data_IF_144794870763
#
_entry.id   IF_144794870763
#
_cell.length_a   1.000
_cell.length_b   1.000
_cell.length_c   1.000
_cell.angle_alpha   90.00
_cell.angle_beta   90.00
_cell.angle_gamma   90.00
#
_symmetry.space_group_name_H-M   'P 1'
#
loop_
_entity.id
_entity.type
_entity.pdbx_description
1 polymer ?
#
# COMPACT_ATOMS: atom_id res chain seq x y z
N UNK A 1 40.78 35.11 -32.25
CA UNK A 1 41.31 34.65 -33.48
C UNK A 1 41.12 33.13 -33.61
N UNK A 2 40.35 32.08 -33.13
CA UNK A 2 40.20 30.46 -34.01
C UNK A 2 41.31 29.92 -33.93
N UNK A 3 41.01 29.32 -34.29
CA UNK A 3 40.16 27.90 -33.88
C UNK A 3 40.41 26.53 -33.61
N UNK A 4 39.59 25.74 -33.36
CA UNK A 4 39.57 23.98 -33.53
C UNK A 4 40.68 23.42 -33.92
N UNK A 5 40.88 22.15 -33.33
CA UNK A 5 40.68 20.66 -34.06
C UNK A 5 41.34 19.55 -33.26
N UNK A 6 40.50 18.97 -32.60
CA UNK A 6 39.89 17.67 -32.89
C UNK A 6 40.74 16.15 -32.71
N UNK A 7 40.34 15.21 -31.53
CA UNK A 7 40.08 14.03 -31.75
C UNK A 7 40.68 13.01 -32.43
N UNK A 8 41.55 11.89 -31.45
CA UNK A 8 41.15 10.63 -32.19
C UNK A 8 41.21 9.48 -30.63
N UNK A 9 40.54 9.28 -29.66
CA UNK A 9 40.89 8.27 -29.03
C UNK A 9 40.69 6.78 -29.70
N UNK A 10 41.32 5.50 -29.27
CA UNK A 10 41.47 4.28 -29.88
C UNK A 10 40.98 3.52 -28.48
N UNK A 11 39.28 2.63 -28.95
CA UNK A 11 39.21 1.76 -28.15
C UNK A 11 38.96 0.41 -29.03
N UNK A 12 39.78 -0.82 -28.92
CA UNK A 12 39.73 -1.98 -29.96
C UNK A 12 37.98 -2.45 -29.56
N UNK A 13 37.76 -2.39 -31.10
CA UNK A 13 36.61 -3.71 -31.06
C UNK A 13 37.15 -4.99 -31.17
N UNK A 14 36.33 -5.63 -30.61
CA UNK A 14 36.24 -7.19 -31.09
C UNK A 14 35.07 -7.70 -31.12
N UNK A 15 34.80 -8.10 -32.30
CA UNK A 15 33.61 -8.50 -32.24
C UNK A 15 33.67 -10.41 -32.29
N UNK A 16 33.18 -11.09 -31.41
CA UNK A 16 33.01 -12.42 -32.15
C UNK A 16 31.41 -12.99 -32.17
N UNK A 17 30.72 -13.67 -33.24
CA UNK A 17 29.45 -13.81 -33.82
C UNK A 17 29.11 -15.14 -32.64
N UNK A 18 27.79 -15.28 -32.26
CA UNK A 18 26.93 -16.59 -32.19
C UNK A 18 25.87 -16.13 -32.60
N UNK A 19 25.59 -16.75 -33.65
CA UNK A 19 23.74 -17.05 -33.90
C UNK A 19 23.05 -17.83 -33.44
N UNK A 20 21.97 -17.93 -32.81
CA UNK A 20 21.30 -19.15 -32.63
C UNK A 20 20.13 -18.91 -32.13
N UNK A 21 19.08 -18.21 -33.34
CA UNK A 21 17.46 -18.25 -33.48
C UNK A 21 16.73 -19.16 -32.17
N UNK A 22 15.87 -18.20 -31.87
CA UNK A 22 14.80 -18.73 -30.87
C UNK A 22 13.83 -16.90 -30.83
N UNK A 23 12.40 -17.45 -31.95
CA UNK A 23 11.42 -17.45 -31.81
C UNK A 23 10.87 -16.12 -30.92
N UNK A 24 10.26 -14.90 -31.72
CA UNK A 24 9.50 -14.30 -31.23
C UNK A 24 8.79 -14.52 -30.33
N UNK A 25 8.14 -14.29 -29.23
CA UNK A 25 7.06 -14.06 -28.27
C UNK A 25 6.85 -12.94 -27.60
N UNK A 26 6.02 -11.84 -28.08
CA UNK A 26 5.69 -11.10 -26.58
C UNK A 26 5.22 -11.68 -25.51
N UNK A 27 6.51 -11.48 -24.04
CA UNK A 27 5.69 -11.62 -22.82
C UNK A 27 5.22 -10.10 -22.61
N UNK A 28 4.00 -9.95 -22.96
CA UNK A 28 3.47 -9.05 -21.59
C UNK A 28 3.84 -10.02 -20.36
N UNK A 29 4.69 -9.05 -19.43
CA UNK A 29 5.27 -9.14 -17.97
C UNK A 29 4.16 -8.52 -17.56
N UNK A 30 2.69 -9.16 -17.28
CA UNK A 30 1.80 -8.77 -16.57
C UNK A 30 2.49 -8.54 -15.45
N UNK A 31 2.93 -7.89 -14.39
CA UNK A 31 2.52 -7.41 -13.58
C UNK A 31 1.67 -8.32 -12.26
N UNK A 32 2.37 -9.40 -11.79
CA UNK A 32 1.69 -10.54 -11.45
C UNK A 32 2.79 -10.86 -10.39
N UNK A 33 2.77 -9.53 -9.30
CA UNK A 33 3.87 -9.74 -8.65
C UNK A 33 2.52 -9.14 -7.27
N UNK A 34 1.62 -9.49 -7.57
CA UNK A 34 0.65 -8.91 -6.47
C UNK A 34 -0.22 -9.92 -6.11
N UNK A 35 -0.17 -11.37 -6.63
CA UNK A 35 -1.26 -12.36 -6.46
C UNK A 35 -0.74 -13.40 -6.06
N UNK A 36 0.42 -13.45 -4.95
CA UNK A 36 1.16 -14.72 -4.16
C UNK A 36 0.99 -14.49 -2.80
N UNK A 37 0.75 -13.10 -1.95
CA UNK A 37 1.10 -12.88 -0.84
C UNK A 37 0.13 -13.67 -0.11
N UNK A 38 -0.24 -15.11 -0.12
CA UNK A 38 -0.44 -16.32 0.84
C UNK A 38 0.65 -17.05 0.70
N UNK A 39 2.04 -15.98 1.08
CA UNK A 39 2.72 -16.78 2.44
C UNK A 39 2.53 -16.56 3.60
N UNK A 40 1.25 -17.17 4.66
CA UNK A 40 0.78 -17.47 5.96
C UNK A 40 1.99 -16.52 6.23
N UNK A 41 2.77 -16.39 6.58
CA UNK A 41 3.78 -15.22 7.74
C UNK A 41 3.40 -14.08 7.42
N UNK A 42 2.35 -13.60 6.31
CA UNK A 42 2.24 -11.95 6.01
C UNK A 42 0.76 -11.68 6.66
N UNK A 43 0.55 -10.55 7.32
CA UNK A 43 -1.15 -10.34 7.48
C UNK A 43 -1.04 -8.86 6.15
N UNK A 44 -1.79 -8.69 5.67
CA UNK A 44 -2.35 -7.81 4.81
C UNK A 44 -3.50 -6.98 4.53
N UNK A 45 -3.86 -5.56 4.79
CA UNK A 45 -4.67 -5.13 4.89
C UNK A 45 -4.89 -4.10 3.65
N UNK A 46 -6.14 -4.28 2.98
CA UNK A 46 -6.46 -3.14 1.80
C UNK A 46 -7.71 -2.11 2.33
N UNK A 47 -7.11 -1.01 2.65
CA UNK A 47 -8.10 0.07 3.07
C UNK A 47 -8.36 0.58 1.69
N UNK A 48 -9.98 1.27 1.78
CA UNK A 48 -10.69 2.56 0.50
C UNK A 48 -10.79 3.70 1.29
N UNK A 49 -9.54 4.10 0.95
CA UNK A 49 -9.96 5.84 1.38
C UNK A 49 -10.47 6.50 0.42
N UNK A 50 -11.28 7.72 0.65
CA UNK A 50 -11.49 8.78 -0.38
C UNK A 50 -10.69 9.45 -0.55
N UNK A 51 -10.14 9.89 -1.98
CA UNK A 51 -9.66 10.94 -2.66
C UNK A 51 -9.04 12.27 -1.82
N UNK A 52 -10.20 12.43 -1.75
CA UNK A 52 -10.08 13.92 -0.78
C UNK A 52 -9.20 13.83 0.61
N UNK A 53 -9.28 12.46 1.35
CA UNK A 53 -8.53 12.23 2.61
C UNK A 53 -7.16 11.78 2.09
N UNK A 54 -7.03 11.56 1.22
CA UNK A 54 -5.93 10.92 1.23
C UNK A 54 -4.88 11.63 0.85
N UNK A 55 -4.99 13.08 0.60
CA UNK A 55 -3.91 14.44 0.62
C UNK A 55 -4.12 14.97 2.44
N UNK A 56 -4.59 14.01 3.35
CA UNK A 56 -4.43 14.39 4.79
C UNK A 56 -3.62 13.67 4.81
N UNK A 57 -3.54 11.97 4.88
CA UNK A 57 -2.50 10.94 4.91
C UNK A 57 -0.95 11.47 4.13
N UNK A 58 -1.27 11.63 3.02
CA UNK A 58 -0.17 11.65 2.35
C UNK A 58 1.11 12.82 2.50
N UNK A 59 -0.11 14.03 2.71
CA UNK A 59 0.33 15.31 3.30
C UNK A 59 1.92 15.71 2.13
N UNK A 60 1.79 17.20 1.98
CA UNK A 60 3.18 17.56 1.10
C UNK A 60 4.55 16.65 1.06
N UNK A 61 4.60 16.27 2.11
CA UNK A 61 6.23 14.99 1.98
C UNK A 61 5.95 13.59 2.49
N UNK A 62 4.96 12.83 3.01
CA UNK A 62 4.78 11.58 3.36
C UNK A 62 4.77 11.78 4.54
N UNK A 63 5.35 12.23 5.12
CA UNK A 63 5.88 12.41 6.64
C UNK A 63 5.13 11.69 7.56
N UNK A 64 3.83 11.86 7.40
CA UNK A 64 3.05 10.61 8.12
C UNK A 64 3.02 9.67 8.14
N UNK A 65 2.84 9.00 6.68
CA UNK A 65 3.72 7.36 6.34
C UNK A 65 4.42 7.28 6.99
N UNK A 66 6.14 7.92 6.79
CA UNK A 66 7.14 7.60 7.48
C UNK A 66 6.98 7.20 9.18
N UNK A 67 6.42 8.17 9.79
CA UNK A 67 5.59 8.51 11.10
C UNK A 67 5.19 6.69 11.19
N UNK A 68 4.62 6.95 10.58
CA UNK A 68 3.52 5.59 11.32
C UNK A 68 4.38 3.84 10.68
N UNK A 69 5.13 4.04 9.95
CA UNK A 69 5.88 2.77 9.24
C UNK A 69 7.39 2.72 10.39
N UNK A 70 7.50 3.37 10.87
CA UNK A 70 8.51 3.80 11.81
C UNK A 70 7.75 4.00 13.47
N UNK A 71 6.29 3.99 13.62
CA UNK A 71 6.08 3.42 14.88
C UNK A 71 5.22 2.34 14.83
N UNK A 72 4.85 1.83 13.95
CA UNK A 72 3.77 0.43 13.85
C UNK A 72 4.90 -0.95 13.33
N UNK A 73 5.58 -0.74 12.93
CA UNK A 73 6.65 -1.60 12.05
C UNK A 73 5.96 -2.23 10.96
N UNK A 74 5.32 -1.72 10.06
CA UNK A 74 4.10 -2.13 9.20
C UNK A 74 5.06 -1.28 7.91
N UNK A 75 4.52 -1.77 6.46
CA UNK A 75 4.80 -1.11 4.95
C UNK A 75 4.05 -0.71 5.16
N UNK A 76 3.46 0.48 4.19
CA UNK A 76 2.12 0.82 3.95
C UNK A 76 2.67 1.57 2.69
N UNK A 77 1.79 1.06 1.90
CA UNK A 77 2.12 1.44 0.19
C UNK A 77 0.15 1.79 -0.51
N UNK A 78 1.00 2.90 -0.98
CA UNK A 78 -0.51 3.52 -1.84
C UNK A 78 -0.81 3.08 -3.19
N UNK A 79 -1.72 2.10 -3.42
CA UNK A 79 -2.02 1.66 -4.89
C UNK A 79 -3.05 2.99 -5.57
N UNK A 80 -2.80 3.32 -6.32
CA UNK A 80 -3.74 3.96 -7.62
C UNK A 80 -4.88 2.64 -8.30
N UNK A 81 -5.96 2.50 -7.97
CA UNK A 81 -6.70 1.89 -8.64
C UNK A 81 -8.56 1.83 -8.36
N UNK A 82 -9.22 2.66 -8.39
CA UNK A 82 -10.36 2.03 -9.31
C UNK A 82 -10.90 3.25 -9.96
N UNK A 83 -11.06 2.81 -11.78
CA UNK A 83 -11.36 3.32 -12.38
C UNK A 83 -12.85 3.84 -12.17
N UNK A 84 -12.90 4.73 -12.03
CA UNK A 84 -14.65 5.79 -11.88
C UNK A 84 -14.85 5.45 -10.24
N UNK A 85 -14.29 5.14 -9.39
CA UNK A 85 -14.16 5.34 -8.30
C UNK A 85 -13.76 6.37 -7.31
N UNK A 86 -14.50 7.47 -6.72
CA UNK A 86 -13.57 8.46 -5.59
C UNK A 86 -12.58 8.24 -4.69
N UNK A 87 -12.15 6.34 -4.58
CA UNK A 87 -10.90 6.14 -3.73
C UNK A 87 -9.89 5.44 -3.71
N UNK A 88 -9.14 5.45 -3.17
CA UNK A 88 -7.44 4.98 -3.21
C UNK A 88 -7.20 3.41 -2.48
N UNK A 89 -6.61 3.30 -2.99
CA UNK A 89 -6.30 1.84 -2.18
C UNK A 89 -5.04 2.16 -1.13
N UNK A 90 -4.99 1.86 0.49
CA UNK A 90 -4.03 2.31 0.95
C UNK A 90 -3.76 0.36 1.25
N UNK A 91 -2.46 -0.06 0.96
CA UNK A 91 -2.10 -1.79 1.04
C UNK A 91 -1.40 -1.28 2.75
N UNK A 92 -1.33 -1.87 3.85
CA UNK A 92 -0.65 -1.81 4.65
C UNK A 92 -0.36 -3.33 5.20
N UNK A 93 0.92 -3.67 5.44
CA UNK A 93 1.64 -5.04 5.59
C UNK A 93 2.87 -5.65 6.26
N UNK A 94 2.63 -6.36 6.93
CA UNK A 94 3.47 -6.62 7.89
C UNK A 94 3.68 -8.31 8.14
N UNK A 95 4.64 -8.55 8.89
CA UNK A 95 4.50 -10.50 9.68
C UNK A 95 3.32 -10.35 10.46
N UNK A 96 2.77 -11.50 10.13
CA UNK A 96 1.62 -11.64 11.33
C UNK A 96 2.11 -11.97 13.29
N UNK A 97 3.28 -11.73 13.28
CA UNK A 97 3.84 -11.79 14.80
C UNK A 97 3.19 -10.40 15.50
N UNK A 98 2.83 -10.96 16.46
CA UNK A 98 1.81 -10.53 17.26
C UNK A 98 3.10 -9.40 18.58
N UNK A 99 3.63 -8.59 17.65
CA UNK A 99 4.86 -7.54 18.34
C UNK A 99 4.00 -6.41 19.08
N UNK A 100 2.89 -5.66 18.58
CA UNK A 100 2.87 -4.52 18.82
C UNK A 100 1.43 -4.20 20.22
N UNK A 101 1.68 -3.65 21.26
CA UNK A 101 0.83 -3.70 22.03
C UNK A 101 -0.65 -2.69 21.26
N UNK A 102 -1.59 -3.66 22.15
CA UNK A 102 -3.31 -2.95 21.79
C UNK A 102 -3.55 -1.64 22.64
N UNK A 103 -3.42 -1.04 22.52
CA UNK A 103 -4.16 0.68 23.37
C UNK A 103 -5.41 0.69 22.96
N UNK A 104 -5.89 0.31 24.78
CA UNK A 104 -7.52 0.84 24.73
C UNK A 104 -8.13 -0.62 25.62
N UNK A 105 -7.20 -1.52 25.67
CA UNK A 105 -7.71 -2.58 26.66
C UNK A 105 -6.76 -2.90 27.82
N UNK A 106 -7.11 -3.23 29.18
CA UNK A 106 -6.35 -3.42 30.33
C UNK A 106 -5.90 -4.70 29.81
N UNK A 107 -5.63 -5.47 28.56
CA UNK A 107 -5.54 -7.10 28.65
C UNK A 107 -3.92 -6.85 28.10
N UNK A 108 -2.94 -8.06 28.51
CA UNK A 108 -1.97 -8.04 27.63
C UNK A 108 -1.88 -8.55 25.95
N UNK A 109 -2.90 -8.13 25.48
CA UNK A 109 -3.14 -8.61 24.12
C UNK A 109 -2.24 -7.68 23.11
N UNK A 110 -1.74 -8.09 22.25
CA UNK A 110 -0.74 -8.18 21.52
C UNK A 110 -1.16 -8.19 19.89
N UNK A 111 -0.64 -6.89 19.14
CA UNK A 111 -1.51 -7.44 17.37
C UNK A 111 -0.04 -7.07 16.65
N UNK A 112 -0.78 -7.87 15.48
CA UNK A 112 0.04 -7.80 14.46
C UNK A 112 0.46 -5.83 14.41
N UNK A 113 2.28 -6.01 13.37
CA UNK A 113 2.07 -4.41 12.98
C UNK A 113 1.57 -3.84 12.06
N UNK A 114 0.80 -4.48 11.37
CA UNK A 114 -0.37 -4.17 10.18
C UNK A 114 -1.57 -3.70 10.74
N UNK A 115 -2.36 -4.52 11.83
CA UNK A 115 -3.09 -4.37 12.73
C UNK A 115 -3.17 -3.13 13.90
N UNK A 116 -2.10 -2.33 14.27
CA UNK A 116 -1.93 -1.26 14.50
C UNK A 116 -2.18 -0.35 13.74
N UNK A 117 -1.36 -0.16 12.67
CA UNK A 117 -1.04 0.88 11.54
C UNK A 117 -2.14 0.90 10.66
N UNK A 118 -3.24 -0.01 10.80
CA UNK A 118 -4.74 0.00 10.10
C UNK A 118 -5.30 1.42 11.46
N UNK A 119 -5.32 1.03 12.47
CA UNK A 119 -6.44 1.56 13.49
C UNK A 119 -5.60 3.14 13.30
N UNK A 120 -4.19 3.46 13.23
CA UNK A 120 -3.75 4.67 13.29
C UNK A 120 -3.78 5.19 11.65
N UNK A 121 -4.19 4.61 11.25
CA UNK A 121 -4.78 5.44 9.59
C UNK A 121 -5.79 5.74 9.72
N UNK A 122 -6.81 4.32 10.12
CA UNK A 122 -8.21 5.38 10.56
C UNK A 122 -8.48 6.28 11.23
N UNK A 123 -8.00 6.42 12.36
CA UNK A 123 -7.78 7.78 13.30
C UNK A 123 -7.02 9.07 12.14
N UNK A 124 -6.64 9.10 11.38
CA UNK A 124 -6.09 9.60 10.46
C UNK A 124 -7.34 10.36 9.76
N UNK A 125 -7.32 9.10 8.91
CA UNK A 125 -8.72 9.40 7.62
C UNK A 125 -10.22 9.75 8.62
N UNK A 126 -10.26 10.03 9.77
CA UNK A 126 -11.74 10.19 10.23
C UNK A 126 -11.59 11.31 10.71
N UNK A 127 -10.36 11.81 11.58
CA UNK A 127 -10.54 13.24 12.13
C UNK A 127 -11.00 14.40 11.70
N UNK A 128 -11.33 14.32 10.29
CA UNK A 128 -11.46 15.41 9.22
C UNK A 128 -12.98 15.49 9.40
N UNK A 129 -13.73 14.53 9.53
CA UNK A 129 -14.66 14.43 9.71
C UNK A 129 -16.01 14.94 10.62
N UNK A 130 -15.06 14.87 11.60
CA UNK A 130 -15.86 16.03 13.00
C UNK A 130 -15.78 17.24 13.20
N UNK A 131 -16.61 17.95 11.80
CA UNK A 131 -16.87 18.83 12.03
C UNK A 131 -17.19 19.69 12.98
N UNK A 132 -17.39 21.11 13.45
CA UNK A 132 -18.38 21.56 14.58
C UNK A 132 -19.74 21.76 14.34
N UNK A 133 -20.20 21.35 12.70
CA UNK A 133 -21.58 21.89 12.22
C UNK A 133 -22.31 20.51 11.93
N UNK A 134 -22.38 19.28 12.98
CA UNK A 134 -23.37 18.63 13.18
C UNK A 134 -24.77 19.03 13.91
N UNK A 135 -25.75 18.94 12.89
CA UNK A 135 -27.08 19.30 14.39
C UNK A 135 -27.47 17.79 15.33
N UNK A 136 -27.47 18.64 16.29
CA UNK A 136 -27.00 17.59 17.77
C UNK A 136 -27.82 16.75 18.11
N UNK A 137 -28.52 15.58 17.14
CA UNK A 137 -29.02 14.78 17.59
C UNK A 137 -29.05 13.10 16.27
N UNK A 138 -27.63 13.65 15.20
CA UNK A 138 -27.25 12.34 14.73
C UNK A 138 -25.16 12.22 14.89
N UNK A 139 -24.97 10.72 15.77
CA UNK A 139 -23.57 10.84 16.14
C UNK A 139 -23.20 10.89 14.52
N UNK A 140 -21.71 11.54 14.59
CA UNK A 140 -21.32 11.07 12.93
C UNK A 140 -20.95 9.67 12.55
N UNK A 141 -21.80 9.08 11.33
CA UNK A 141 -22.01 8.24 11.08
C UNK A 141 -20.67 7.72 10.09
N UNK A 142 -19.10 7.55 10.83
CA UNK A 142 -17.73 7.24 10.51
C UNK A 142 -18.27 5.35 9.21
N UNK A 143 -18.22 5.82 8.22
CA UNK A 143 -17.90 4.55 7.35
C UNK A 143 -16.70 3.83 6.89
N UNK A 144 -16.11 3.15 6.94
CA UNK A 144 -14.81 2.22 6.81
C UNK A 144 -15.40 1.15 5.68
N UNK A 145 -14.27 0.73 4.78
CA UNK A 145 -13.96 0.20 3.35
C UNK A 145 -12.67 -0.86 3.69
N UNK A 146 -12.97 -2.08 3.58
CA UNK A 146 -11.57 -2.59 3.68
C UNK A 146 -12.01 -3.77 2.06
N UNK A 147 -10.76 -3.82 0.85
CA UNK A 147 -11.01 -4.66 -0.08
C UNK A 147 -10.61 -6.08 0.56
N UNK A 148 -11.28 -7.51 0.13
CA UNK A 148 -10.96 -8.65 0.42
C UNK A 148 -11.30 -9.33 -0.79
N UNK A 149 -10.02 -10.21 -0.69
CA UNK A 149 -9.57 -10.92 -1.67
C UNK A 149 -10.72 -11.90 -1.86
N UNK A 150 -11.20 -12.27 -3.00
CA UNK A 150 -12.76 -13.12 -3.48
C UNK A 150 -12.49 -14.64 -3.08
N UNK A 151 -11.49 -15.11 -2.63
CA UNK A 151 -10.80 -16.63 -2.42
C UNK A 151 -10.99 -16.11 -0.60
N UNK A 152 -10.85 -15.15 -0.07
CA UNK A 152 -10.95 -14.70 1.74
C UNK A 152 -12.27 -14.62 1.54
N UNK A 153 -13.64 -14.31 1.09
CA UNK A 153 -14.63 -13.84 1.50
C UNK A 153 -15.72 -14.40 2.11
N UNK A 154 -15.17 -15.82 1.84
CA UNK A 154 -16.29 -17.16 2.62
C UNK A 154 -15.68 -16.47 4.24
N UNK A 155 -14.47 -16.53 4.72
CA UNK A 155 -14.31 -16.38 6.11
C UNK A 155 -14.34 -15.29 6.46
N UNK A 156 -14.96 -14.53 6.02
CA UNK A 156 -15.74 -13.51 6.41
C UNK A 156 -17.44 -13.19 6.74
N UNK A 157 -17.62 -13.82 5.73
CA UNK A 157 -19.55 -13.97 5.53
C UNK A 157 -19.84 -15.05 7.15
N UNK A 158 -18.72 -16.03 7.02
CA UNK A 158 -18.86 -17.02 7.49
C UNK A 158 -19.97 -18.09 7.21
N UNK A 159 -20.11 -19.14 7.64
CA UNK A 159 -20.98 -20.18 6.83
C UNK A 159 -22.20 -19.96 8.12
N UNK A 160 -23.57 -20.22 6.84
CA UNK A 160 -24.67 -20.02 6.99
C UNK A 160 -25.37 -21.30 7.80
N UNK A 161 -25.74 -21.17 9.37
CA UNK A 161 -25.89 -22.09 9.84
C UNK A 161 -27.84 -22.65 9.66
#
# INVERSE_FOLDING_TARGET
>A
MEGSRNSHGKRSNSQSDHNDNVRTKRGNTGDESGKNLINSDYTVFCYLCPAEKLMSIIGGCCKIIIKLESETNSTIDFTDKVLGCGERVITIYSTNDETNDFDGIETDQRVCPSQDALFKVHDIVVADEVGPNEVADMAPQVTTRLLVSSDQIGCVIGKAL
#
